data_IF_814938515859
#
_entry.id   IF_814938515859
#
_cell.length_a   1.000
_cell.length_b   1.000
_cell.length_c   1.000
_cell.angle_alpha   90.00
_cell.angle_beta   90.00
_cell.angle_gamma   90.00
#
_symmetry.space_group_name_H-M   'P 1'
#
loop_
_entity.id
_entity.type
_entity.pdbx_description
1 polymer ?
#
# COMPACT_ATOMS: atom_id res chain seq x y z
N UNK A 1 26.73 -4.16 23.68
CA UNK A 1 24.98 -4.02 24.16
C UNK A 1 24.97 -3.01 23.18
N UNK A 2 25.78 -1.46 23.95
CA UNK A 2 25.24 -0.38 23.39
C UNK A 2 25.55 -0.10 21.83
N UNK A 3 26.21 -0.69 21.30
CA UNK A 3 26.52 -0.44 19.87
C UNK A 3 25.08 -1.09 19.00
N UNK A 4 24.65 -2.37 19.26
CA UNK A 4 23.43 -2.93 19.10
C UNK A 4 22.59 -1.98 19.30
N UNK A 5 22.31 -1.31 20.33
CA UNK A 5 20.98 -0.42 21.01
C UNK A 5 20.89 1.03 19.55
N UNK A 6 22.59 1.34 19.68
CA UNK A 6 22.64 2.38 18.71
C UNK A 6 21.79 1.84 17.18
N UNK A 7 22.17 0.66 16.48
CA UNK A 7 21.93 0.23 15.46
C UNK A 7 20.23 0.12 15.77
N UNK A 8 20.00 -0.49 16.71
CA UNK A 8 18.58 -0.46 16.83
C UNK A 8 17.68 0.81 16.76
N UNK A 9 18.26 1.84 17.76
CA UNK A 9 17.82 2.88 17.95
C UNK A 9 17.39 3.96 16.33
N UNK A 10 18.53 3.48 15.00
CA UNK A 10 18.62 4.07 13.72
C UNK A 10 17.62 3.50 12.93
N UNK A 11 17.42 1.68 13.75
CA UNK A 11 16.50 1.08 12.72
C UNK A 11 15.34 1.57 12.75
N UNK A 12 15.05 1.87 14.01
CA UNK A 12 13.36 2.94 14.93
C UNK A 12 13.35 4.14 13.92
N UNK A 13 14.44 4.84 14.00
CA UNK A 13 14.31 6.03 13.84
C UNK A 13 13.95 6.26 12.36
N UNK A 14 14.46 5.06 11.38
CA UNK A 14 14.40 5.08 10.09
C UNK A 14 13.53 4.03 9.41
N UNK A 15 13.22 3.75 10.23
CA UNK A 15 12.16 2.24 10.00
C UNK A 15 10.90 2.48 8.81
N UNK A 16 10.60 3.59 8.41
CA UNK A 16 9.80 3.71 7.20
C UNK A 16 10.44 3.35 5.87
N UNK A 17 11.50 4.28 6.26
CA UNK A 17 12.60 4.61 4.69
C UNK A 17 13.41 2.73 4.88
N UNK A 18 13.56 2.38 5.47
CA UNK A 18 13.99 0.72 5.48
C UNK A 18 13.04 -0.46 4.88
N UNK A 19 11.56 0.07 5.59
CA UNK A 19 10.87 -0.46 4.58
C UNK A 19 10.83 -0.68 3.47
N UNK A 20 10.51 0.66 2.97
CA UNK A 20 10.10 1.06 1.48
C UNK A 20 11.64 0.36 0.89
N UNK A 21 12.54 0.60 1.12
CA UNK A 21 13.93 0.11 0.82
C UNK A 21 13.87 -1.53 0.23
N UNK A 22 13.49 -2.21 1.72
CA UNK A 22 12.96 -3.36 1.50
C UNK A 22 12.02 -4.02 0.25
N UNK A 23 10.91 -3.29 0.46
CA UNK A 23 9.89 -3.98 -0.18
C UNK A 23 10.12 -3.44 -2.15
N UNK A 24 11.43 -2.55 -2.16
CA UNK A 24 11.92 -2.15 -3.60
C UNK A 24 12.66 -2.75 -3.99
N UNK A 25 13.83 -3.49 -2.78
CA UNK A 25 14.94 -4.40 -3.14
C UNK A 25 14.12 -6.01 -3.31
N UNK A 26 13.11 -6.01 -2.55
CA UNK A 26 12.37 -7.71 -2.86
C UNK A 26 11.98 -7.60 -4.23
N UNK A 27 10.85 -6.71 -4.38
CA UNK A 27 10.36 -6.63 -5.78
C UNK A 27 11.27 -6.30 -7.17
N UNK A 28 12.26 -5.48 -6.92
CA UNK A 28 13.42 -5.59 -8.20
C UNK A 28 14.32 -6.75 -8.24
N UNK A 29 14.68 -7.53 -6.95
CA UNK A 29 15.05 -9.33 -7.05
C UNK A 29 14.01 -9.96 -7.24
N UNK A 30 12.83 -10.14 -7.36
CA UNK A 30 11.37 -10.92 -7.70
C UNK A 30 11.45 -10.21 -9.19
N UNK A 31 10.97 -9.82 -9.46
CA UNK A 31 11.16 -9.07 -11.49
C UNK A 31 12.62 -10.26 -12.21
N UNK A 32 13.78 -9.67 -11.39
CA UNK A 32 15.24 -10.32 -11.79
C UNK A 32 15.07 -11.59 -12.22
N UNK A 33 14.35 -12.34 -10.93
CA UNK A 33 14.03 -13.72 -10.84
C UNK A 33 13.10 -14.36 -11.89
N UNK A 34 11.73 -14.02 -11.64
CA UNK A 34 11.24 -14.30 -12.88
C UNK A 34 11.19 -14.27 -14.28
N UNK A 35 11.72 -12.87 -14.63
CA UNK A 35 12.40 -12.47 -15.82
C UNK A 35 13.85 -13.68 -16.42
N UNK A 36 14.68 -14.10 -15.59
CA UNK A 36 15.67 -15.21 -15.95
C UNK A 36 14.96 -16.80 -15.79
N UNK A 37 14.02 -16.76 -14.89
CA UNK A 37 13.61 -18.07 -15.48
C UNK A 37 12.22 -18.68 -15.46
N UNK A 38 11.67 -17.62 -15.34
CA UNK A 38 10.31 -18.77 -15.85
C UNK A 38 9.84 -17.81 -17.20
N UNK A 39 10.35 -16.11 -17.56
CA UNK A 39 10.04 -15.60 -18.79
C UNK A 39 10.62 -16.15 -20.11
N UNK A 40 9.90 -16.96 -20.71
CA UNK A 40 10.33 -17.16 -22.53
C UNK A 40 9.37 -16.57 -23.76
N UNK A 41 9.92 -15.95 -24.51
CA UNK A 41 8.65 -15.14 -25.57
C UNK A 41 8.46 -16.28 -26.57
N UNK A 42 6.87 -16.97 -26.63
CA UNK A 42 6.74 -17.27 -27.71
C UNK A 42 7.02 -17.58 -28.78
N UNK A 43 7.60 -16.33 -29.58
CA UNK A 43 7.51 -15.87 -30.82
C UNK A 43 6.63 -16.34 -31.99
N UNK A 44 5.28 -15.67 -31.24
CA UNK A 44 3.95 -16.08 -32.22
C UNK A 44 3.71 -14.56 -32.14
N UNK A 45 2.53 -14.81 -33.22
CA UNK A 45 2.11 -12.84 -33.50
C UNK A 45 0.97 -13.15 -32.88
N UNK A 46 0.76 -14.17 -32.57
CA UNK A 46 -0.61 -14.13 -31.77
C UNK A 46 -0.23 -14.29 -29.79
N UNK A 47 0.24 -15.08 -29.72
CA UNK A 47 0.92 -14.37 -28.26
C UNK A 47 1.86 -13.92 -27.63
N UNK A 48 2.71 -13.32 -28.76
CA UNK A 48 3.49 -12.30 -28.00
C UNK A 48 3.16 -10.87 -27.49
N UNK A 49 2.09 -10.26 -27.35
CA UNK A 49 1.65 -8.88 -27.03
C UNK A 49 0.69 -9.97 -25.65
N UNK A 50 -0.36 -10.91 -25.54
CA UNK A 50 -0.62 -10.89 -24.44
C UNK A 50 0.35 -11.41 -23.33
N UNK A 51 0.85 -12.28 -23.75
CA UNK A 51 2.59 -12.99 -23.02
C UNK A 51 2.81 -11.99 -22.34
N UNK A 52 3.57 -10.86 -22.92
CA UNK A 52 4.52 -9.50 -22.25
C UNK A 52 3.80 -9.02 -21.23
N UNK A 53 2.32 -8.68 -22.02
CA UNK A 53 1.88 -7.73 -21.05
C UNK A 53 1.33 -9.03 -19.56
N UNK A 54 0.78 -10.25 -19.99
CA UNK A 54 0.92 -11.19 -18.69
C UNK A 54 1.66 -10.39 -17.46
N UNK A 55 3.01 -10.60 -18.02
CA UNK A 55 4.50 -10.61 -16.87
C UNK A 55 4.36 -9.59 -16.46
N UNK A 56 3.91 -8.42 -17.26
CA UNK A 56 4.13 -7.15 -17.04
C UNK A 56 3.06 -6.59 -15.75
N UNK A 57 1.86 -6.76 -16.06
CA UNK A 57 0.78 -6.66 -15.20
C UNK A 57 0.17 -6.99 -14.52
N UNK A 58 0.31 -8.46 -14.43
CA UNK A 58 -0.21 -9.45 -13.61
C UNK A 58 0.31 -9.33 -11.64
N UNK A 59 1.70 -9.60 -12.16
CA UNK A 59 2.00 -9.40 -10.83
C UNK A 59 2.14 -7.86 -10.19
N UNK A 60 2.07 -6.79 -10.85
CA UNK A 60 1.53 -5.80 -10.59
C UNK A 60 0.34 -5.47 -9.46
N UNK A 61 -0.83 -6.04 -10.66
CA UNK A 61 -2.22 -6.02 -9.74
C UNK A 61 -1.81 -7.29 -8.99
N UNK A 62 -1.18 -8.15 -8.74
CA UNK A 62 -1.24 -8.66 -7.41
C UNK A 62 -0.26 -8.13 -5.99
N UNK A 63 0.65 -7.41 -6.30
CA UNK A 63 1.51 -6.37 -5.37
C UNK A 63 0.47 -5.67 -5.10
N UNK A 64 -0.42 -4.92 -6.07
CA UNK A 64 -1.00 -3.87 -5.57
C UNK A 64 -2.17 -4.30 -4.55
N UNK A 65 -3.04 -5.58 -4.85
CA UNK A 65 -4.08 -6.33 -3.67
C UNK A 65 -3.17 -6.53 -2.81
N UNK A 66 -1.95 -6.75 -2.76
CA UNK A 66 -1.23 -7.21 -1.56
C UNK A 66 -0.92 -5.78 -0.26
N UNK A 67 -0.66 -5.01 -1.19
CA UNK A 67 -0.92 -3.33 -0.48
C UNK A 67 -2.23 -3.06 0.38
N UNK A 68 -3.42 -3.65 -0.40
CA UNK A 68 -4.39 -3.48 0.03
C UNK A 68 -4.40 -4.53 1.15
N UNK A 69 -4.40 -5.56 0.70
CA UNK A 69 -4.60 -6.49 2.14
C UNK A 69 -3.96 -6.49 3.45
N UNK A 70 -2.51 -5.85 2.96
CA UNK A 70 -1.41 -4.80 4.83
C UNK A 70 -1.83 -3.97 4.78
N UNK A 71 -2.61 -3.38 4.31
CA UNK A 71 -2.77 -2.13 5.23
C UNK A 71 -4.58 -1.82 5.95
N UNK A 72 -4.01 -1.89 7.73
CA UNK A 72 -4.62 -1.53 8.57
C UNK A 72 -6.12 -0.53 8.23
N UNK A 73 -5.92 0.86 7.33
CA UNK A 73 -6.69 1.44 7.12
C UNK A 73 -7.46 1.25 6.27
N UNK A 74 -7.45 0.49 5.37
CA UNK A 74 -8.59 -0.94 4.29
C UNK A 74 -9.24 -1.40 5.43
N UNK A 75 -8.86 -2.23 6.49
CA UNK A 75 -9.49 -2.94 6.95
C UNK A 75 -10.67 -2.17 8.32
N UNK A 76 -10.22 -0.59 8.81
CA UNK A 76 -10.67 0.54 9.53
C UNK A 76 -11.67 0.33 8.39
N UNK A 77 -11.80 1.00 7.01
CA UNK A 77 -13.10 1.47 6.21
C UNK A 77 -13.96 0.40 5.94
N UNK A 78 -13.58 -1.37 5.94
CA UNK A 78 -14.42 -2.65 5.62
C UNK A 78 -14.99 -3.06 6.50
N UNK A 79 -14.27 -3.22 7.86
CA UNK A 79 -14.77 -3.68 8.12
C UNK A 79 -15.98 -3.44 9.35
N UNK A 80 -16.58 -4.54 9.59
CA UNK A 80 -18.69 -4.12 9.56
C UNK A 80 -19.34 -2.96 8.87
N UNK A 81 -18.76 -2.78 7.69
CA UNK A 81 -19.34 -1.79 6.42
C UNK A 81 -21.01 -2.86 5.74
N UNK A 82 -21.05 -4.19 5.97
CA UNK A 82 -22.31 -4.92 5.99
C UNK A 82 -22.85 -5.02 6.82
N UNK A 83 -22.92 -4.84 7.68
CA UNK A 83 -23.65 -4.68 8.98
C UNK A 83 -24.87 -3.64 8.64
N UNK A 84 -26.17 -3.73 8.78
CA UNK A 84 -27.20 -3.13 9.17
C UNK A 84 -27.57 -2.11 9.63
N UNK A 85 -26.96 -1.67 10.67
CA UNK A 85 -26.52 -0.24 11.14
C UNK A 85 -25.95 0.76 10.45
N UNK A 86 -24.95 0.46 8.88
CA UNK A 86 -24.24 1.63 8.10
C UNK A 86 -24.91 1.59 7.31
N UNK A 87 -26.36 2.39 7.18
CA UNK A 87 -26.70 3.45 6.19
C UNK A 87 -26.32 4.28 6.21
N UNK A 88 -24.94 4.74 6.98
CA UNK A 88 -24.27 5.90 6.43
C UNK A 88 -22.74 5.60 6.48
N UNK A 89 -22.24 5.21 5.46
CA UNK A 89 -20.90 4.73 5.11
C UNK A 89 -20.59 6.14 4.87
N UNK A 90 -20.08 7.03 5.83
CA UNK A 90 -19.58 8.58 6.05
C UNK A 90 -19.56 9.60 4.35
N UNK A 91 -19.64 10.25 4.44
CA UNK A 91 -19.83 10.78 3.11
C UNK A 91 -18.97 10.43 1.82
N UNK A 92 -19.27 10.23 1.04
CA UNK A 92 -18.54 9.80 -0.33
C UNK A 92 -17.51 9.92 -0.59
N UNK A 93 -17.14 11.18 -0.78
CA UNK A 93 -16.12 12.30 -0.50
C UNK A 93 -14.81 12.14 0.66
N UNK A 94 -15.37 11.74 1.85
CA UNK A 94 -14.50 11.09 2.50
C UNK A 94 -13.69 9.49 2.78
N UNK A 95 -14.89 8.79 1.73
CA UNK A 95 -14.44 7.65 1.88
C UNK A 95 -13.50 7.21 0.81
N UNK A 96 -13.64 8.25 -0.44
CA UNK A 96 -12.96 8.00 -1.59
C UNK A 96 -11.70 8.80 -1.11
N UNK A 97 -11.82 10.04 -0.41
CA UNK A 97 -10.07 9.98 -0.29
C UNK A 97 -8.98 9.50 0.59
N UNK A 98 -9.81 8.73 1.60
CA UNK A 98 -8.78 7.44 1.88
C UNK A 98 -8.61 6.51 0.92
N UNK A 99 -9.59 6.07 0.36
CA UNK A 99 -9.44 4.75 -0.05
C UNK A 99 -8.46 5.76 -1.99
N UNK A 100 -8.22 6.56 -2.34
CA UNK A 100 -7.09 7.24 -2.63
C UNK A 100 -5.92 7.42 -1.79
N UNK A 101 -5.58 7.90 -1.06
CA UNK A 101 -4.58 7.51 0.05
C UNK A 101 -3.80 6.51 0.30
N UNK A 102 -4.98 5.23 0.34
CA UNK A 102 -4.80 3.64 0.63
C UNK A 102 -3.86 3.47 -0.56
N UNK A 103 -4.22 3.47 -2.11
CA UNK A 103 -3.98 2.99 -3.09
C UNK A 103 -2.43 3.72 -3.66
N UNK A 104 -2.46 4.96 -3.22
CA UNK A 104 -1.03 6.05 -3.57
C UNK A 104 -0.13 5.03 -2.91
N UNK A 105 -0.23 5.06 -1.38
CA UNK A 105 0.85 4.19 -0.67
C UNK A 105 0.92 2.47 -1.72
N UNK A 106 -0.66 1.82 -1.73
CA UNK A 106 -0.56 0.80 -2.32
C UNK A 106 0.37 0.13 -3.72
N UNK A 107 0.05 1.54 -4.37
CA UNK A 107 0.83 1.76 -5.96
C UNK A 107 2.69 1.24 -5.80
N UNK A 108 3.14 1.41 -4.63
CA UNK A 108 4.90 1.45 -4.75
C UNK A 108 4.89 0.37 -5.12
N UNK A 109 4.63 -0.70 -4.62
CA UNK A 109 5.25 -1.77 -4.78
C UNK A 109 5.20 -2.20 -6.66
N UNK A 110 3.80 -2.06 -7.38
CA UNK A 110 3.02 -2.06 -8.36
C UNK A 110 4.24 -1.26 -9.41
N UNK A 111 4.48 0.00 -9.28
CA UNK A 111 5.08 1.03 -9.94
C UNK A 111 6.53 0.82 -9.81
N UNK A 112 7.15 0.21 -8.42
CA UNK A 112 8.42 -0.31 -9.20
C UNK A 112 8.74 -1.68 -9.57
N UNK A 113 8.08 -2.37 -9.47
CA UNK A 113 7.78 -3.45 -10.52
C UNK A 113 7.93 -3.70 -11.74
N UNK A 114 7.07 -2.16 -12.18
CA UNK A 114 6.84 -2.11 -13.65
C UNK A 114 7.97 -1.45 -14.28
N UNK A 115 8.28 -0.51 -13.46
CA UNK A 115 9.67 0.30 -13.33
C UNK A 115 11.26 -0.65 -13.97
N UNK A 116 11.01 -1.34 -13.31
CA UNK A 116 12.37 -2.55 -13.52
C UNK A 116 11.87 -3.03 -14.60
N UNK A 117 10.76 -4.17 -14.38
CA UNK A 117 10.67 -4.68 -15.71
C UNK A 117 10.83 -4.42 -17.18
N UNK A 118 10.22 -2.80 -17.48
CA UNK A 118 10.50 -1.89 -18.47
C UNK A 118 12.14 -1.72 -18.31
N UNK A 119 13.44 -1.15 -17.75
CA UNK A 119 14.72 -1.06 -17.53
C UNK A 119 15.05 -2.45 -17.88
N UNK A 120 14.28 -3.99 -17.46
CA UNK A 120 15.03 -5.38 -18.25
C UNK A 120 14.72 -4.97 -19.62
N UNK A 121 13.65 -4.75 -20.78
CA UNK A 121 13.33 -4.49 -21.62
C UNK A 121 12.72 -6.08 -22.26
N UNK A 122 12.63 -7.08 -21.49
CA UNK A 122 12.26 -8.38 -22.42
C UNK A 122 10.30 -8.87 -22.40
N UNK A 123 10.14 -8.29 -21.48
CA UNK A 123 8.34 -8.25 -21.52
C UNK A 123 7.74 -7.20 -22.20
N UNK A 124 8.40 -6.19 -22.68
CA UNK A 124 8.26 -5.03 -23.71
C UNK A 124 8.51 -5.18 -25.01
N UNK A 125 9.81 -5.97 -24.94
CA UNK A 125 10.55 -6.45 -26.51
C UNK A 125 9.02 -7.26 -26.98
N UNK A 126 8.82 -8.42 -26.16
CA UNK A 126 7.84 -9.56 -26.73
C UNK A 126 6.66 -8.85 -27.03
N UNK A 127 5.72 -7.83 -25.64
CA UNK A 127 4.71 -7.00 -25.76
C UNK A 127 4.73 -6.30 -27.61
N UNK A 128 5.89 -5.96 -27.46
CA UNK A 128 5.62 -4.64 -28.98
C UNK A 128 5.73 -5.39 -30.35
N UNK A 129 6.31 -6.61 -30.17
CA UNK A 129 6.45 -7.77 -31.39
C UNK A 129 4.92 -8.51 -31.74
N UNK A 130 4.53 -8.39 -31.09
CA UNK A 130 3.09 -9.07 -31.27
C UNK A 130 1.74 -8.20 -31.69
N UNK A 131 2.39 -6.59 -31.17
CA UNK A 131 1.02 -5.57 -31.81
C UNK A 131 1.79 -5.48 -32.95
N UNK A 132 -0.06 -5.93 -33.96
CA UNK A 132 -0.12 -5.28 -35.26
C UNK A 132 -0.19 -3.86 -35.43
N UNK A 133 -0.59 -2.96 -34.84
CA UNK A 133 -0.37 -1.54 -35.07
C UNK A 133 1.16 -0.77 -34.55
N UNK A 134 2.04 -1.39 -33.26
CA UNK A 134 2.96 -1.22 -33.32
C UNK A 134 3.63 -1.45 -34.75
N UNK A 135 3.83 -2.91 -35.53
CA UNK A 135 4.33 -3.14 -36.31
C UNK A 135 4.60 -2.23 -37.54
N UNK A 136 3.23 -1.56 -37.70
CA UNK A 136 2.69 -1.23 -38.72
C UNK A 136 3.74 0.19 -38.63
N UNK A 137 3.91 0.79 -37.16
CA UNK A 137 4.49 2.28 -37.25
C UNK A 137 6.04 2.02 -37.40
N UNK A 138 6.92 0.36 -36.94
CA UNK A 138 8.15 0.12 -36.65
C UNK A 138 8.55 -0.25 -37.97
N UNK A 139 8.22 -0.75 -39.12
CA UNK A 139 8.10 -1.55 -40.13
C UNK A 139 7.82 -0.37 -41.48
N UNK A 140 7.62 1.15 -40.66
CA UNK A 140 7.38 1.86 -42.11
C UNK A 140 8.76 2.05 -42.88
N UNK A 141 8.26 2.05 -44.30
CA UNK A 141 9.70 2.05 -45.05
C UNK A 141 10.71 1.07 -44.99
N UNK A 142 10.37 0.00 -44.45
CA UNK A 142 11.19 -1.32 -43.97
C UNK A 142 10.50 -2.55 -45.32
N UNK A 143 11.56 -3.26 -45.93
CA UNK A 143 11.25 -4.42 -46.35
C UNK A 143 9.68 -4.90 -46.15
N UNK A 144 8.90 -5.60 -46.75
CA UNK A 144 7.79 -6.37 -46.78
C UNK A 144 7.30 -7.65 -46.00
N UNK A 145 8.71 -7.91 -45.68
CA UNK A 145 8.83 -9.29 -44.60
C UNK A 145 8.96 -8.44 -43.41
N UNK A 146 9.46 -7.38 -43.05
CA UNK A 146 9.56 -6.52 -41.65
C UNK A 146 8.35 -7.34 -41.25
N UNK A 147 6.92 -7.07 -41.31
CA UNK A 147 5.44 -7.22 -40.31
C UNK A 147 5.58 -8.80 -39.90
N UNK A 148 5.83 -9.54 -40.95
CA UNK A 148 6.10 -11.43 -40.70
C UNK A 148 7.04 -11.35 -39.47
N UNK A 149 8.74 -11.58 -40.14
CA UNK A 149 9.64 -11.88 -38.91
C UNK A 149 9.16 -10.78 -37.34
N UNK A 150 8.99 -9.59 -37.53
CA UNK A 150 8.72 -9.05 -36.07
C UNK A 150 8.48 -10.08 -34.90
N UNK A 151 7.50 -10.66 -34.98
CA UNK A 151 7.20 -11.79 -33.92
C UNK A 151 8.27 -12.43 -33.29
N UNK A 152 9.62 -13.00 -34.61
CA UNK A 152 10.41 -13.59 -34.37
C UNK A 152 11.83 -12.83 -33.91
N UNK A 153 11.71 -11.59 -33.84
CA UNK A 153 12.97 -10.94 -33.26
C UNK A 153 13.13 -10.94 -31.77
N UNK A 154 12.15 -11.42 -30.90
CA UNK A 154 12.70 -11.37 -29.43
C UNK A 154 13.74 -12.81 -29.05
N UNK A 155 13.51 -13.96 -30.24
CA UNK A 155 13.76 -15.14 -29.96
C UNK A 155 15.32 -15.43 -31.19
N UNK A 156 15.37 -13.85 -31.92
CA UNK A 156 16.88 -14.19 -32.58
C UNK A 156 16.63 -15.20 -33.90
N UNK A 157 15.16 -14.68 -34.41
CA UNK A 157 14.91 -15.89 -35.58
C UNK A 157 14.29 -15.12 -37.03
N UNK A 158 14.61 -13.78 -36.88
CA UNK A 158 14.51 -12.66 -37.70
C UNK A 158 15.45 -13.02 -39.03
N UNK A 159 15.25 -12.85 -40.01
CA UNK A 159 16.28 -13.49 -41.65
C UNK A 159 17.16 -12.46 -41.49
N UNK A 160 16.33 -11.36 -41.54
CA UNK A 160 16.67 -10.02 -42.38
C UNK A 160 17.60 -9.15 -40.84
N UNK A 161 18.73 -8.58 -41.06
CA UNK A 161 19.55 -8.25 -39.67
C UNK A 161 19.02 -6.85 -39.35
N UNK A 162 18.74 -6.17 -40.43
CA UNK A 162 17.91 -5.17 -40.84
C UNK A 162 16.60 -4.86 -39.18
N UNK A 163 16.00 -6.01 -39.16
CA UNK A 163 14.77 -5.96 -38.66
C UNK A 163 15.09 -6.75 -37.50
N UNK A 164 16.10 -7.71 -37.38
CA UNK A 164 17.12 -8.25 -36.31
C UNK A 164 17.38 -6.61 -35.20
N UNK A 165 17.79 -5.88 -35.97
CA UNK A 165 18.79 -4.53 -35.27
C UNK A 165 17.17 -3.85 -34.54
N UNK A 166 15.70 -4.29 -34.51
CA UNK A 166 15.12 -3.43 -33.95
C UNK A 166 14.56 -4.19 -32.71
N UNK A 167 15.23 -5.13 -32.40
CA UNK A 167 15.58 -5.85 -30.51
C UNK A 167 16.36 -4.84 -29.91
N UNK A 168 16.94 -4.02 -30.16
CA UNK A 168 17.84 -3.00 -29.95
C UNK A 168 16.87 -1.79 -29.43
N UNK A 169 16.46 -1.11 -30.48
CA UNK A 169 15.77 -0.45 -30.40
C UNK A 169 14.39 -0.26 -29.67
N UNK A 170 13.99 -1.60 -29.39
CA UNK A 170 12.80 -1.62 -28.64
C UNK A 170 12.90 -1.96 -26.96
N UNK A 171 14.66 -2.20 -26.83
CA UNK A 171 15.20 -2.04 -25.74
C UNK A 171 15.47 -0.78 -25.50
N UNK A 172 15.75 0.12 -26.38
CA UNK A 172 16.29 1.48 -25.82
C UNK A 172 14.90 2.12 -25.21
N UNK A 173 13.92 1.83 -26.24
CA UNK A 173 12.57 2.44 -26.08
C UNK A 173 11.94 2.40 -24.83
N UNK A 174 12.01 0.60 -24.72
CA UNK A 174 11.51 0.41 -22.95
C UNK A 174 12.48 0.78 -21.47
N UNK A 175 14.02 1.18 -21.79
CA UNK A 175 14.24 1.74 -20.70
C UNK A 175 14.31 3.44 -20.88
N UNK A 176 13.51 4.07 -21.75
CA UNK A 176 13.54 5.26 -21.57
C UNK A 176 12.09 5.25 -20.74
N UNK A 177 11.24 4.27 -21.57
CA UNK A 177 9.44 4.82 -20.88
C UNK A 177 10.03 4.27 -19.62
N UNK A 178 10.77 3.28 -18.85
CA UNK A 178 10.95 2.69 -17.73
C UNK A 178 11.41 4.14 -16.52
N UNK A 179 12.60 4.75 -16.99
CA UNK A 179 13.28 6.11 -16.94
C UNK A 179 11.90 7.09 -16.62
N UNK A 180 11.18 7.56 -17.60
CA UNK A 180 10.19 8.35 -17.68
C UNK A 180 9.26 8.20 -16.47
N UNK A 181 8.75 6.92 -16.37
CA UNK A 181 7.99 6.44 -15.33
C UNK A 181 8.27 7.07 -13.63
N UNK A 182 9.49 6.62 -13.67
CA UNK A 182 10.78 6.78 -12.51
C UNK A 182 10.43 8.08 -12.19
N UNK A 183 11.15 9.12 -13.36
CA UNK A 183 10.84 10.17 -12.92
C UNK A 183 9.23 11.09 -12.40
N UNK A 184 8.40 10.66 -13.45
CA UNK A 184 7.03 10.75 -13.02
C UNK A 184 6.66 10.90 -12.00
N UNK A 185 6.74 9.20 -11.23
CA UNK A 185 6.37 8.96 -9.70
C UNK A 185 7.39 9.81 -8.96
N UNK A 186 8.76 10.15 -9.27
CA UNK A 186 9.38 11.28 -8.08
C UNK A 186 8.47 12.46 -7.92
N UNK A 187 8.14 13.13 -8.66
CA UNK A 187 7.62 14.60 -9.27
C UNK A 187 6.30 14.32 -8.76
N UNK A 188 5.35 13.50 -8.76
CA UNK A 188 4.19 13.44 -8.40
C UNK A 188 4.21 13.17 -6.95
N UNK A 189 5.57 12.06 -6.05
CA UNK A 189 5.12 11.88 -4.64
C UNK A 189 6.13 13.48 -4.06
N UNK A 190 6.54 14.23 -5.13
CA UNK A 190 7.27 15.35 -4.05
C UNK A 190 6.01 16.57 -4.30
N UNK A 191 5.14 16.56 -5.35
CA UNK A 191 4.30 17.63 -5.28
C UNK A 191 3.63 17.27 -4.17
N UNK A 192 2.92 15.77 -4.13
CA UNK A 192 1.38 15.65 -3.19
C UNK A 192 2.16 15.85 -2.00
N UNK A 193 3.46 15.49 -1.47
CA UNK A 193 4.05 15.48 -0.18
C UNK A 193 4.50 17.26 -0.04
N UNK A 194 4.92 17.84 -0.82
CA UNK A 194 4.86 18.89 -0.34
C UNK A 194 3.76 19.80 -0.13
N UNK A 195 2.71 19.64 -1.18
CA UNK A 195 1.69 20.29 -0.92
C UNK A 195 0.79 19.92 0.69
N UNK A 196 0.42 18.60 0.90
CA UNK A 196 -0.07 17.90 1.85
C UNK A 196 0.66 18.52 3.21
N UNK A 197 1.80 19.03 3.31
CA UNK A 197 2.98 19.22 4.25
C UNK A 197 2.38 21.06 3.96
N UNK A 198 2.48 21.84 2.64
CA UNK A 198 2.21 22.95 3.00
C UNK A 198 0.55 23.06 3.34
N UNK A 199 -0.37 22.41 3.29
CA UNK A 199 -1.66 22.73 3.49
C UNK A 199 -1.93 22.01 4.74
N UNK A 200 -0.83 21.63 5.71
CA UNK A 200 -1.16 20.88 7.41
C UNK A 200 -1.85 21.71 8.34
N UNK A 201 -2.64 21.67 8.89
CA UNK A 201 -3.24 23.22 9.74
C UNK A 201 -2.50 22.69 11.05
N UNK A 202 -1.87 21.67 11.02
CA UNK A 202 -0.58 21.46 12.26
C UNK A 202 0.78 22.01 12.34
N UNK A 203 1.40 22.42 13.20
CA UNK A 203 2.60 22.80 13.34
C UNK A 203 3.71 21.50 13.10
N UNK A 204 4.89 21.41 12.41
CA UNK A 204 6.14 20.21 12.14
C UNK A 204 6.00 19.89 13.80
N UNK A 205 5.98 20.57 15.11
CA UNK A 205 6.85 20.10 16.42
C UNK A 205 5.32 19.37 16.89
N UNK A 206 4.40 20.01 16.30
CA UNK A 206 2.94 19.16 17.17
C UNK A 206 2.81 17.96 16.05
N UNK A 207 2.87 18.00 15.10
CA UNK A 207 3.01 16.58 14.22
C UNK A 207 3.92 15.56 14.37
N UNK A 208 4.88 15.74 15.12
CA UNK A 208 6.51 15.05 15.41
C UNK A 208 5.56 14.29 17.27
N UNK A 209 5.20 15.29 17.81
CA UNK A 209 4.30 14.92 18.95
C UNK A 209 3.12 13.71 19.09
N UNK A 210 2.48 14.28 17.54
CA UNK A 210 1.22 13.39 17.81
C UNK A 210 1.75 11.68 17.26
N UNK A 211 2.90 11.95 16.38
CA UNK A 211 3.21 10.39 16.27
C UNK A 211 3.95 9.61 17.29
N UNK A 212 4.75 10.27 18.43
CA UNK A 212 5.24 9.71 19.82
C UNK A 212 3.68 9.31 20.43
N UNK A 213 3.02 10.39 20.47
CA UNK A 213 1.91 10.24 21.32
C UNK A 213 0.86 8.85 21.15
N UNK A 214 0.52 8.53 19.45
CA UNK A 214 -0.24 7.12 19.00
C UNK A 214 0.74 6.00 19.60
N UNK A 215 2.11 6.22 19.36
CA UNK A 215 3.01 5.12 19.36
C UNK A 215 2.94 5.10 21.09
N UNK A 216 3.16 5.50 21.78
CA UNK A 216 2.85 5.81 23.88
C UNK A 216 1.69 4.87 24.03
N UNK A 217 0.15 5.61 23.13
CA UNK A 217 -1.13 4.88 23.30
C UNK A 217 -1.52 3.75 22.83
N UNK A 218 -0.89 3.15 21.98
CA UNK A 218 -0.81 1.86 21.08
C UNK A 218 -0.11 1.11 21.89
N UNK A 219 1.17 1.06 22.44
CA UNK A 219 2.10 0.37 23.64
C UNK A 219 1.15 -0.07 25.02
N UNK A 220 0.35 1.21 25.29
CA UNK A 220 -0.02 1.26 26.78
C UNK A 220 -1.62 0.33 26.49
N UNK A 221 -2.10 0.69 25.65
CA UNK A 221 -3.48 -0.02 25.00
C UNK A 221 -3.03 -1.22 24.80
N UNK A 222 -2.24 -1.22 24.07
CA UNK A 222 -2.02 -3.30 24.40
C UNK A 222 -1.44 -4.02 25.59
N UNK A 223 -1.27 -3.17 26.37
CA UNK A 223 -0.40 -3.67 27.57
C UNK A 223 -1.99 -3.82 28.40
N UNK A 224 -2.63 -3.11 28.57
CA UNK A 224 -3.52 -3.27 29.76
C UNK A 224 -4.92 -3.74 28.82
N UNK A 225 -4.89 -3.80 27.46
CA UNK A 225 -5.90 -5.24 26.86
C UNK A 225 -5.12 -6.29 27.06
N UNK A 226 -4.42 -6.89 27.36
CA UNK A 226 -3.64 -7.92 27.64
C UNK A 226 -3.70 -8.32 29.16
N UNK A 227 -3.38 -7.11 30.05
CA UNK A 227 -3.59 -7.20 31.73
C UNK A 227 -5.17 -7.73 31.90
N UNK A 228 -6.12 -6.53 31.53
CA UNK A 228 -7.49 -7.22 31.29
C UNK A 228 -8.11 -7.76 30.94
N UNK A 229 -7.56 -8.64 29.45
CA UNK A 229 -8.15 -9.94 28.97
C UNK A 229 -7.28 -11.86 29.97
N UNK A 230 -6.54 -11.41 30.60
CA UNK A 230 -5.69 -12.13 31.25
C UNK A 230 -6.55 -12.30 32.77
N UNK A 231 -7.14 -11.32 33.05
CA UNK A 231 -7.62 -11.54 34.43
C UNK A 231 -8.87 -11.82 34.14
N UNK A 232 -9.69 -11.38 33.16
CA UNK A 232 -11.31 -11.98 32.72
C UNK A 232 -11.06 -13.31 32.30
N UNK A 233 -9.84 -13.88 31.55
CA UNK A 233 -9.60 -15.58 31.53
C UNK A 233 -9.56 -16.22 32.61
N UNK A 234 -8.70 -15.61 33.47
CA UNK A 234 -8.73 -16.34 34.96
C UNK A 234 -9.98 -16.43 35.53
N UNK A 235 -10.76 -15.85 35.70
CA UNK A 235 -11.76 -15.39 36.68
C UNK A 235 -13.02 -16.47 35.97
N UNK A 236 -13.28 -16.41 34.32
CA UNK A 236 -13.86 -17.43 33.62
C UNK A 236 -13.31 -18.79 33.65
N UNK A 237 -12.25 -18.84 33.86
CA UNK A 237 -11.55 -20.33 33.89
C UNK A 237 -12.31 -20.72 35.14
N UNK A 238 -11.81 -19.90 36.62
CA UNK A 238 -11.72 -20.72 37.81
C UNK A 238 -13.31 -20.92 37.95
N UNK A 239 -14.07 -19.63 37.95
CA UNK A 239 -15.86 -20.41 37.37
C UNK A 239 -16.28 -21.24 36.47
N UNK A 240 -15.80 -21.69 35.90
CA UNK A 240 -15.75 -22.99 34.79
C UNK A 240 -15.65 -24.09 35.77
N UNK A 241 -14.50 -24.84 36.33
CA UNK A 241 -14.08 -25.49 37.15
C UNK A 241 -14.53 -25.39 38.78
N UNK A 242 -14.93 -24.16 38.86
CA UNK A 242 -15.76 -24.73 40.63
C UNK A 242 -17.13 -24.46 40.55
N UNK A 243 -18.03 -24.25 39.62
CA UNK A 243 -19.07 -24.54 38.83
C UNK A 243 -19.46 -22.90 39.70
N UNK A 244 -19.24 -21.99 40.14
CA UNK A 244 -19.43 -20.64 40.56
C UNK A 244 -19.89 -19.71 39.32
N UNK A 245 -20.63 -18.68 39.48
CA UNK A 245 -21.27 -17.25 38.78
C UNK A 245 -19.66 -16.80 38.67
N UNK A 246 -19.69 -15.63 37.63
CA UNK A 246 -18.30 -14.83 37.27
C UNK A 246 -18.85 -13.80 38.11
N UNK A 247 -18.13 -12.66 38.61
CA UNK A 247 -18.50 -11.39 38.73
C UNK A 247 -18.68 -10.43 37.67
N UNK A 248 -19.37 -9.89 38.10
CA UNK A 248 -19.72 -8.35 37.00
C UNK A 248 -18.24 -8.03 36.55
N UNK A 249 -17.58 -8.16 35.26
CA UNK A 249 -16.40 -7.71 34.60
C UNK A 249 -16.96 -6.86 33.53
N UNK A 250 -16.42 -5.38 33.99
CA UNK A 250 -16.71 -3.76 33.40
C UNK A 250 -16.03 -4.16 32.24
N UNK A 251 -16.38 -5.24 30.91
CA UNK A 251 -15.35 -4.29 29.50
C UNK A 251 -16.27 -3.52 28.72
N UNK A 252 -15.57 -2.94 27.81
CA UNK A 252 -16.50 -1.53 27.24
C UNK A 252 -17.27 -2.70 26.15
N UNK A 253 -18.39 -2.22 26.07
CA UNK A 253 -19.24 -2.38 24.99
C UNK A 253 -19.03 -2.65 23.61
N UNK A 254 -19.68 -3.20 22.97
CA UNK A 254 -19.39 -3.30 21.21
C UNK A 254 -19.52 -1.86 20.46
N UNK A 255 -20.34 -1.07 21.45
CA UNK A 255 -20.39 0.18 20.66
C UNK A 255 -19.17 1.54 21.13
N UNK A 256 -18.84 0.94 21.97
CA UNK A 256 -17.75 1.59 22.82
C UNK A 256 -16.27 1.43 21.97
N UNK A 257 -16.33 0.14 21.28
CA UNK A 257 -15.27 -0.44 20.73
C UNK A 257 -15.09 0.07 19.46
N UNK A 258 -16.85 -0.21 18.79
CA UNK A 258 -16.81 0.48 17.33
C UNK A 258 -16.29 2.25 17.61
N UNK A 259 -16.56 2.69 18.34
CA UNK A 259 -16.18 4.43 18.35
C UNK A 259 -14.51 4.99 17.99
N UNK A 260 -14.09 4.18 19.00
CA UNK A 260 -12.70 4.20 18.80
C UNK A 260 -11.82 3.22 17.59
N UNK A 261 -12.50 2.70 17.16
CA UNK A 261 -12.09 2.24 15.75
C UNK A 261 -12.57 2.60 14.60
N UNK A 262 -13.00 3.75 14.93
CA UNK A 262 -13.52 4.79 13.15
C UNK A 262 -12.53 5.26 12.96
N UNK A 263 -12.63 5.87 11.95
CA UNK A 263 -11.58 6.86 11.09
C UNK A 263 -11.60 8.44 11.83
N UNK A 264 -9.75 8.61 11.79
CA UNK A 264 -9.98 9.90 12.72
C UNK A 264 -10.24 11.10 12.18
N UNK A 265 -10.58 12.00 12.76
CA UNK A 265 -10.96 12.94 11.96
C UNK A 265 -10.74 14.36 12.57
N UNK A 266 -9.96 15.36 12.08
CA UNK A 266 -9.43 16.34 12.93
C UNK A 266 -10.12 17.38 13.32
N UNK A 267 -10.63 17.95 13.92
CA UNK A 267 -11.38 19.39 14.24
C UNK A 267 -10.41 20.43 14.77
N UNK A 268 -10.49 21.50 14.58
CA UNK A 268 -9.96 23.23 15.08
C UNK A 268 -10.10 23.68 16.55
N UNK A 269 -11.00 23.23 16.59
CA UNK A 269 -11.63 23.40 17.53
C UNK A 269 -11.39 22.60 19.21
N UNK A 270 -10.94 21.46 18.16
CA UNK A 270 -10.45 20.81 19.51
C UNK A 270 -9.52 19.41 19.17
N UNK A 271 -8.21 19.84 19.48
CA UNK A 271 -6.79 18.95 19.36
C UNK A 271 -6.86 17.54 20.62
N UNK A 272 -7.52 16.61 19.58
CA UNK A 272 -7.68 15.55 20.02
C UNK A 272 -6.57 14.97 19.16
N UNK A 273 -5.63 14.10 19.61
CA UNK A 273 -4.63 13.22 19.24
C UNK A 273 -4.74 11.58 18.86
N UNK A 274 -6.24 10.97 19.14
CA UNK A 274 -6.51 10.11 18.53
C UNK A 274 -8.40 10.10 18.27
N UNK A 275 -8.96 8.75 18.13
CA UNK A 275 -10.51 8.52 18.54
C UNK A 275 -10.62 8.27 20.03
N UNK A 276 -9.33 7.53 20.40
CA UNK A 276 -9.61 7.13 22.10
C UNK A 276 -9.56 8.47 22.62
N UNK A 277 -8.50 9.09 22.79
CA UNK A 277 -8.33 10.53 23.15
C UNK A 277 -9.69 11.24 22.97
N UNK A 278 -10.65 11.70 21.53
CA UNK A 278 -11.83 11.85 21.20
C UNK A 278 -12.76 11.48 22.35
N UNK A 279 -12.86 10.25 21.87
CA UNK A 279 -13.53 9.38 23.13
C UNK A 279 -13.81 10.03 24.56
N UNK A 280 -12.93 9.58 25.29
CA UNK A 280 -13.09 10.00 26.54
C UNK A 280 -12.81 11.60 27.18
N UNK A 281 -12.74 12.57 26.20
CA UNK A 281 -12.84 13.97 26.26
C UNK A 281 -14.17 14.09 26.23
N UNK A 282 -15.07 13.42 25.93
CA UNK A 282 -16.90 13.99 25.62
C UNK A 282 -17.12 13.91 26.35
N UNK A 283 -17.80 15.80 26.96
CA UNK A 283 -19.10 15.96 27.86
C UNK A 283 -19.83 15.63 28.03
N UNK A 284 -20.36 14.44 26.47
CA UNK A 284 -21.78 14.05 26.40
C UNK A 284 -22.20 12.86 25.75
N UNK A 285 -21.95 11.33 26.35
CA UNK A 285 -21.81 10.16 25.53
C UNK A 285 -22.81 9.67 24.56
N UNK A 286 -23.98 10.34 24.58
CA UNK A 286 -25.43 9.94 24.22
C UNK A 286 -25.08 9.88 21.97
N UNK A 287 -24.54 11.07 21.85
CA UNK A 287 -24.54 11.17 20.28
C UNK A 287 -23.45 10.59 19.77
N UNK A 288 -23.04 10.24 18.38
CA UNK A 288 -21.84 9.43 17.76
C UNK A 288 -20.86 10.41 17.30
N UNK A 289 -19.82 9.47 17.79
CA UNK A 289 -18.05 10.54 17.69
C UNK A 289 -18.28 10.96 16.02
N UNK A 290 -18.67 10.32 14.94
CA UNK A 290 -18.52 10.07 13.40
C UNK A 290 -18.55 11.35 13.07
N UNK A 291 -19.24 12.39 13.07
CA UNK A 291 -19.35 13.23 12.51
C UNK A 291 -19.68 14.56 13.59
N UNK A 292 -18.64 15.42 14.44
CA UNK A 292 -19.03 16.44 15.24
C UNK A 292 -18.60 17.62 13.75
N UNK A 293 -19.34 18.85 13.88
CA UNK A 293 -19.17 20.04 13.05
C UNK A 293 -17.92 20.64 12.83
N UNK A 294 -17.68 20.72 11.98
CA UNK A 294 -15.96 20.75 11.37
C UNK A 294 -14.96 20.15 11.36
N UNK A 295 -15.36 18.81 11.64
CA UNK A 295 -14.50 17.20 11.22
C UNK A 295 -13.96 17.49 9.79
N UNK A 296 -12.83 17.41 9.79
CA UNK A 296 -11.84 16.89 8.21
C UNK A 296 -10.97 16.18 8.39
N UNK A 297 -10.98 15.31 7.07
CA UNK A 297 -10.10 14.48 7.15
C UNK A 297 -9.03 14.68 6.30
N UNK A 298 -8.13 14.55 6.81
CA UNK A 298 -6.54 15.63 6.69
C UNK A 298 -5.21 14.63 6.33
N UNK A 299 -5.08 14.86 5.04
CA UNK A 299 -3.75 13.70 4.12
C UNK A 299 -2.53 13.16 4.93
N UNK A 300 -2.49 14.53 5.64
CA UNK A 300 -0.95 14.38 6.65
C UNK A 300 -1.85 13.88 7.89
N UNK A 301 -2.63 13.92 8.69
CA UNK A 301 -2.85 12.81 9.90
C UNK A 301 -3.12 11.67 9.29
N UNK A 302 -3.41 11.12 8.22
CA UNK A 302 -3.89 9.64 7.74
C UNK A 302 -2.97 8.99 8.07
N UNK A 303 -1.47 8.92 9.44
CA UNK A 303 -0.77 8.04 9.89
C UNK A 303 -1.36 7.52 11.47
N UNK A 304 -2.45 8.42 11.60
CA UNK A 304 -2.97 8.08 12.84
C UNK A 304 -4.21 6.66 12.71
N UNK A 305 -4.55 6.59 11.31
CA UNK A 305 -5.26 5.37 10.89
C UNK A 305 -4.34 4.17 10.39
N UNK A 306 -3.41 4.37 10.10
CA UNK A 306 -1.82 3.33 9.92
C UNK A 306 -1.75 2.12 10.93
N UNK A 307 -1.62 2.38 12.27
CA UNK A 307 -1.57 1.35 13.10
C UNK A 307 -2.27 0.47 13.18
N UNK A 308 -2.24 -0.47 13.06
CA UNK A 308 -2.31 -1.65 13.39
C UNK A 308 -1.61 -2.50 14.71
N UNK A 309 -2.72 -2.76 15.41
CA UNK A 309 -1.95 -3.40 16.77
C UNK A 309 -1.37 -4.72 16.37
N UNK A 310 0.05 -4.22 16.28
CA UNK A 310 1.05 -5.79 15.88
C UNK A 310 0.60 -6.70 16.50
N UNK A 311 0.19 -7.61 16.43
CA UNK A 311 0.17 -9.18 16.71
C UNK A 311 1.26 -9.78 15.93
N UNK A 312 2.21 -9.32 16.45
CA UNK A 312 3.40 -10.23 16.29
C UNK A 312 2.50 -11.54 17.10
N UNK A 313 2.88 -12.26 15.55
CA UNK A 313 3.12 -13.74 16.23
C UNK A 313 4.44 -14.02 17.26
N UNK A 314 4.44 -13.85 18.58
CA UNK A 314 5.76 -15.04 19.21
C UNK A 314 5.17 -16.17 18.74
N UNK A 315 6.43 -16.65 17.71
CA UNK A 315 6.75 -17.87 17.54
C UNK A 315 8.23 -18.11 17.34
#
# INVERSE_FOLDING_TARGET
>A
MEKFRAVLDLHVKHHSALGYGLVTLLTAGGERIFSAVAFQCPCSAAWNLPYGLVFLLVPALALFLLGYVLSARTWRLLTGCCSSARASCGSALRGSLVCTQISAAAALAPLTWVAVALLGGAFYECAATGSAAFAQRLCLGRNRSCAAELPLVPCNQAKASDVQDLLKDLKAQSQVLGWILIAVVIIILLIFTSVTRCLSPVSFLQLKFWKIYLEQEQQILKSKATEHATELAKENIKCFFEGSHPKEYNTPSMKEWQQISSLYTFNPKGQYYSMLHKYVNRKEKTHSIRSTEGDTVIPVLGFVDSSGINSTPEL
#
